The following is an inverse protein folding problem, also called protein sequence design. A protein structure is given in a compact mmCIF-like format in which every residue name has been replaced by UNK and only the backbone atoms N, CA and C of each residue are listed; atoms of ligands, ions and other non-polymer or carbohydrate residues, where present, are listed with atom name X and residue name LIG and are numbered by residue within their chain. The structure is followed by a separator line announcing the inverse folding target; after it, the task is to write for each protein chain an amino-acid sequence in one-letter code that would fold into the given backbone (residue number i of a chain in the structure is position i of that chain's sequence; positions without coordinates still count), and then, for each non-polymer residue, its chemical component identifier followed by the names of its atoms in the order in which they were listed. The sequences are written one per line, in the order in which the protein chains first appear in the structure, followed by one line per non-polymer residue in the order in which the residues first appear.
data_IF_784314714227
#
_entry.id   IF_784314714227
#
_cell.length_a   1.000
_cell.length_b   1.000
_cell.length_c   1.000
_cell.angle_alpha   90.00
_cell.angle_beta   90.00
_cell.angle_gamma   90.00
#
_symmetry.space_group_name_H-M   'P 1'
#
loop_
_entity.id
_entity.type
_entity.pdbx_description
1 polymer ?
#
# COMPACT_ATOMS: atom_id res chain seq x y z
N UNK A 1 -5.36 -6.87 4.39
CA UNK A 1 -6.04 -6.53 3.00
C UNK A 1 -6.11 -7.55 1.49
N UNK A 2 -4.83 -8.67 1.82
CA UNK A 2 -4.89 -9.78 1.04
C UNK A 2 -6.26 -10.80 1.77
N UNK A 3 -5.92 -10.95 2.88
CA UNK A 3 -6.53 -11.85 3.52
C UNK A 3 -7.94 -11.43 3.30
N UNK A 4 -8.64 -9.85 3.11
CA UNK A 4 -10.05 -9.72 2.65
C UNK A 4 -10.74 -9.26 0.84
N UNK A 5 -9.42 -9.61 0.59
CA UNK A 5 -9.42 -9.71 -1.13
C UNK A 5 -10.04 -11.23 -1.34
N UNK A 6 -9.91 -12.23 -0.35
CA UNK A 6 -9.96 -13.76 -0.99
C UNK A 6 -11.25 -13.85 -0.47
N UNK A 7 -12.04 -13.54 0.39
CA UNK A 7 -13.44 -14.16 0.84
C UNK A 7 -14.07 -13.46 0.08
N UNK A 8 -13.80 -12.27 -0.75
CA UNK A 8 -15.16 -11.97 -1.84
C UNK A 8 -15.79 -11.73 -2.71
N UNK A 9 -14.60 -12.74 -4.30
CA UNK A 9 -15.26 -12.63 -5.07
C UNK A 9 -14.62 -11.87 -6.16
N UNK A 10 -14.00 -11.59 -7.23
CA UNK A 10 -13.30 -10.81 -7.69
C UNK A 10 -14.55 -9.41 -8.26
N UNK A 11 -15.67 -10.21 -8.67
CA UNK A 11 -17.03 -9.58 -8.99
C UNK A 11 -17.55 -8.45 -7.90
N UNK A 12 -17.36 -8.76 -6.62
CA UNK A 12 -17.86 -7.65 -5.07
C UNK A 12 -17.31 -6.76 -5.08
N UNK A 13 -15.83 -6.63 -5.81
CA UNK A 13 -15.00 -5.88 -5.29
C UNK A 13 -14.33 -4.61 -6.65
N UNK A 14 -14.78 -5.07 -7.93
CA UNK A 14 -15.26 -4.24 -8.93
C UNK A 14 -15.90 -2.37 -8.62
N UNK A 15 -16.78 -3.22 -7.60
CA UNK A 15 -17.54 -1.48 -7.27
C UNK A 15 -16.68 -0.86 -6.17
N UNK A 16 -16.19 -1.58 -5.36
CA UNK A 16 -14.73 -0.90 -3.95
C UNK A 16 -13.63 -0.22 -4.87
N UNK A 17 -13.62 -0.59 -6.08
CA UNK A 17 -12.43 -0.12 -6.36
C UNK A 17 -12.26 0.64 -7.70
N UNK A 18 -13.64 1.73 -7.59
CA UNK A 18 -13.23 2.79 -7.80
C UNK A 18 -12.95 3.85 -7.24
N UNK A 19 -12.63 3.90 -5.84
CA UNK A 19 -11.79 4.45 -4.99
C UNK A 19 -10.46 3.77 -4.26
N UNK A 20 -10.37 3.19 -4.31
CA UNK A 20 -8.90 2.58 -3.83
C UNK A 20 -8.31 1.38 -4.39
N UNK A 21 -6.72 0.65 -3.99
CA UNK A 21 -5.69 0.02 -4.28
C UNK A 21 -5.17 -0.94 -3.71
N UNK A 22 -4.40 -2.02 -4.22
CA UNK A 22 -4.84 -3.58 -3.85
C UNK A 22 -3.29 -3.90 -2.99
N UNK A 23 -3.71 -5.04 -2.57
CA UNK A 23 -2.37 -6.09 -2.01
C UNK A 23 -2.52 -7.48 -3.20
N UNK A 24 -1.52 -8.43 -2.71
CA UNK A 24 -1.16 -9.38 -3.68
C UNK A 24 -0.68 -10.95 -3.17
N UNK A 25 -1.60 -12.08 -3.37
CA UNK A 25 -1.21 -13.60 -3.72
C UNK A 25 -2.26 -14.34 -2.87
N UNK A 26 -2.64 -15.25 -3.30
CA UNK A 26 -3.68 -16.33 -2.66
C UNK A 26 -2.93 -17.86 -2.12
N UNK A 27 -2.45 -18.17 -1.00
CA UNK A 27 -2.01 -19.84 -0.98
C UNK A 27 -3.38 -20.72 -1.64
N UNK A 28 -2.58 -21.60 -2.26
CA UNK A 28 -2.81 -23.22 -2.84
C UNK A 28 -4.53 -23.83 -2.15
N UNK A 29 -3.91 -23.83 -0.26
CA UNK A 29 -4.81 -24.62 0.69
C UNK A 29 -6.52 -23.43 0.98
N UNK A 30 -6.27 -22.39 0.16
CA UNK A 30 -7.24 -21.22 0.17
C UNK A 30 -8.24 -21.23 -0.73
N UNK A 31 -7.85 -22.50 -1.90
CA UNK A 31 -8.82 -22.44 -2.96
C UNK A 31 -9.85 -24.00 -2.84
N UNK A 32 -9.68 -24.62 -1.66
CA UNK A 32 -10.47 -25.78 -1.33
C UNK A 32 -11.65 -25.16 -0.41
N UNK A 33 -12.68 -25.92 -1.19
CA UNK A 33 -14.32 -25.34 0.20
C UNK A 33 -13.89 -26.04 1.42
N UNK A 34 -13.29 -26.79 1.87
CA UNK A 34 -12.82 -26.62 2.96
C UNK A 34 -12.23 -25.52 3.91
N UNK A 35 -11.59 -25.18 3.57
CA UNK A 35 -10.88 -23.85 3.68
C UNK A 35 -12.18 -22.60 4.02
N UNK A 36 -12.87 -22.84 2.62
CA UNK A 36 -14.16 -21.62 3.37
C UNK A 36 -14.96 -21.91 3.89
N UNK A 37 -15.24 -23.24 3.88
CA UNK A 37 -16.13 -24.04 5.17
C UNK A 37 -15.94 -23.43 6.16
N UNK A 38 -13.89 -23.24 6.54
CA UNK A 38 -13.59 -23.23 8.51
C UNK A 38 -13.68 -21.55 8.23
N UNK A 39 -13.23 -20.63 7.21
CA UNK A 39 -13.27 -19.18 7.58
C UNK A 39 -14.98 -19.37 7.61
N UNK A 40 -15.75 -19.63 6.92
CA UNK A 40 -17.20 -19.56 7.15
C UNK A 40 -17.44 -19.78 8.34
N UNK A 41 -16.91 -20.68 9.67
CA UNK A 41 -17.30 -20.95 10.45
C UNK A 41 -16.11 -20.21 11.88
N UNK A 42 -15.59 -19.59 11.54
CA UNK A 42 -14.71 -18.81 12.02
C UNK A 42 -15.70 -17.58 12.34
N UNK A 43 -15.87 -17.22 11.00
CA UNK A 43 -16.46 -15.96 10.89
C UNK A 43 -17.99 -15.56 11.83
N UNK A 44 -18.60 -17.03 11.35
CA UNK A 44 -19.97 -16.85 11.73
C UNK A 44 -20.16 -17.44 13.35
N UNK A 45 -18.47 -17.66 14.17
CA UNK A 45 -18.41 -17.20 15.02
C UNK A 45 -18.48 -16.20 16.06
N UNK A 46 -18.03 -15.43 14.99
CA UNK A 46 -17.91 -13.90 15.53
C UNK A 46 -19.13 -12.72 16.04
N UNK A 47 -20.27 -13.23 15.10
CA UNK A 47 -21.50 -13.29 15.42
C UNK A 47 -21.61 -11.15 15.08
N UNK A 48 -23.07 -11.13 15.36
CA UNK A 48 -23.43 -9.78 14.88
C UNK A 48 -23.24 -8.58 16.17
N UNK A 49 -22.60 -7.88 15.86
CA UNK A 49 -22.09 -6.39 16.74
C UNK A 49 -22.86 -5.48 16.73
N UNK A 50 -23.49 -5.03 18.16
CA UNK A 50 -24.06 -3.79 17.75
C UNK A 50 -23.88 -2.64 17.68
N UNK A 51 -24.03 -1.75 16.91
CA UNK A 51 -22.92 -0.47 16.76
C UNK A 51 -23.54 -0.04 18.36
N UNK A 52 -21.79 0.98 18.97
CA UNK A 52 -22.24 1.38 20.20
C UNK A 52 -23.22 2.27 20.82
N UNK A 53 -23.88 3.21 19.52
CA UNK A 53 -24.41 4.55 19.91
C UNK A 53 -26.30 3.85 19.44
N UNK A 54 -26.41 2.53 19.14
CA UNK A 54 -27.91 2.09 19.24
C UNK A 54 -27.95 1.99 20.98
N UNK A 55 -28.75 2.44 21.40
CA UNK A 55 -29.45 2.33 22.71
C UNK A 55 -29.37 0.58 23.20
N UNK A 56 -29.08 0.24 24.40
CA UNK A 56 -29.17 -1.38 24.52
C UNK A 56 -30.98 -1.79 24.54
N UNK A 57 -31.76 -0.80 25.09
CA UNK A 57 -33.04 -1.20 24.67
C UNK A 57 -33.47 -1.60 23.56
N UNK A 58 -32.78 -0.81 22.13
CA UNK A 58 -33.31 -1.27 20.88
C UNK A 58 -32.36 -1.72 20.21
N UNK A 59 -31.22 -2.71 21.00
CA UNK A 59 -30.52 -4.25 19.99
C UNK A 59 -31.82 -4.79 20.04
N UNK A 60 -32.53 -5.47 19.39
CA UNK A 60 -33.28 -6.11 19.06
C UNK A 60 -33.19 -6.84 17.69
N UNK A 61 -33.22 -8.24 17.42
CA UNK A 61 -32.77 -8.74 15.92
C UNK A 61 -34.24 -8.78 14.89
N UNK A 62 -34.79 -7.49 15.17
CA UNK A 62 -35.81 -7.42 13.87
C UNK A 62 -35.91 -6.27 13.80
N UNK A 63 -37.28 -5.62 13.06
CA UNK A 63 -37.02 -4.74 12.08
C UNK A 63 -37.06 -3.24 12.61
N UNK A 64 -37.24 -3.63 13.99
CA UNK A 64 -37.30 -2.36 15.17
C UNK A 64 -35.62 -2.13 15.30
N UNK A 65 -35.02 -3.23 15.47
CA UNK A 65 -33.67 -3.25 15.59
C UNK A 65 -32.98 -2.71 14.15
N UNK A 66 -33.23 -2.87 13.18
CA UNK A 66 -33.05 -2.65 11.83
C UNK A 66 -32.98 -0.93 11.39
N UNK A 67 -34.19 -0.63 11.82
CA UNK A 67 -34.78 0.60 11.82
C UNK A 67 -33.98 1.72 12.97
N UNK A 68 -33.23 1.12 13.78
CA UNK A 68 -32.59 1.42 15.12
C UNK A 68 -30.81 2.20 14.46
N UNK A 69 -30.25 0.86 13.68
CA UNK A 69 -29.48 1.37 13.38
C UNK A 69 -29.11 1.92 12.02
N UNK A 70 -30.11 2.06 11.45
CA UNK A 70 -30.55 3.00 10.34
C UNK A 70 -30.81 4.19 10.60
N UNK A 71 -31.38 4.91 11.38
CA UNK A 71 -31.76 6.20 12.34
C UNK A 71 -30.53 7.19 13.02
N UNK A 72 -29.43 6.90 12.92
CA UNK A 72 -28.51 7.87 13.55
C UNK A 72 -28.90 9.43 13.32
N UNK A 73 -28.26 9.81 14.66
CA UNK A 73 -28.85 11.54 14.78
C UNK A 73 -29.75 12.19 15.27
N UNK A 74 -30.03 12.30 16.64
CA UNK A 74 -30.53 13.36 17.02
C UNK A 74 -30.57 13.66 18.39
N UNK A 75 -29.42 13.26 19.19
CA UNK A 75 -28.93 12.83 21.01
C UNK A 75 -28.16 13.04 21.65
N UNK A 76 -26.70 12.73 21.04
CA UNK A 76 -25.32 13.07 21.17
C UNK A 76 -24.68 14.60 20.94
N UNK A 77 -24.12 15.84 21.71
CA UNK A 77 -23.78 16.94 21.04
C UNK A 77 -22.41 16.53 20.98
N UNK A 78 -21.62 15.15 20.00
CA UNK A 78 -20.69 15.34 19.85
C UNK A 78 -20.44 16.11 18.35
N UNK A 79 -20.00 16.97 18.12
CA UNK A 79 -19.32 17.71 16.84
C UNK A 79 -19.73 17.01 15.34
N UNK A 80 -19.84 15.65 15.59
CA UNK A 80 -19.75 14.93 14.26
C UNK A 80 -21.31 13.97 14.40
N UNK A 81 -22.14 14.32 13.62
CA UNK A 81 -23.34 13.78 13.15
C UNK A 81 -22.94 12.48 13.01
N UNK A 82 -23.29 11.31 13.26
CA UNK A 82 -23.42 10.29 13.06
C UNK A 82 -23.82 9.23 12.04
N UNK A 83 -23.39 8.92 11.55
CA UNK A 83 -23.94 8.03 9.81
C UNK A 83 -24.07 6.98 10.38
N UNK A 84 -25.20 6.11 9.50
CA UNK A 84 -25.77 4.90 10.02
C UNK A 84 -24.64 3.86 9.94
N UNK A 85 -24.14 2.81 10.76
CA UNK A 85 -23.95 1.54 10.46
C UNK A 85 -24.04 0.47 9.59
N UNK A 86 -24.20 1.03 8.13
CA UNK A 86 -24.65 0.30 7.22
C UNK A 86 -24.15 -1.47 7.03
N UNK A 87 -22.83 -1.37 7.73
CA UNK A 87 -22.48 -3.26 8.00
C UNK A 87 -23.59 -3.76 8.54
N UNK A 88 -23.93 -3.43 10.20
CA UNK A 88 -24.53 -4.08 10.92
C UNK A 88 -26.01 -4.08 10.22
N UNK A 89 -26.44 -2.89 9.69
CA UNK A 89 -27.99 -2.85 8.97
C UNK A 89 -28.24 -4.08 7.87
N UNK A 90 -27.22 -4.39 6.97
CA UNK A 90 -27.19 -5.43 5.54
C UNK A 90 -27.38 -6.79 6.49
N UNK A 91 -26.29 -6.77 7.28
CA UNK A 91 -26.62 -7.99 7.82
C UNK A 91 -27.86 -8.71 9.11
N UNK A 92 -28.41 -7.80 9.55
CA UNK A 92 -29.51 -8.06 10.02
C UNK A 92 -30.85 -8.29 9.24
N UNK A 93 -30.75 -7.34 7.81
CA UNK A 93 -31.40 -7.40 6.81
C UNK A 93 -31.25 -8.47 6.34
N UNK A 94 -30.35 -9.55 5.87
CA UNK A 94 -30.20 -10.73 5.69
C UNK A 94 -30.81 -11.56 6.70
N UNK A 95 -30.30 -11.41 7.73
CA UNK A 95 -30.65 -12.84 9.10
C UNK A 95 -32.35 -12.37 8.90
N UNK A 96 -33.24 -11.58 8.99
CA UNK A 96 -34.54 -10.84 8.64
C UNK A 96 -35.07 -11.52 7.39
N UNK A 97 -34.45 -11.71 6.51
CA UNK A 97 -34.88 -11.94 4.96
C UNK A 97 -34.75 -14.04 5.17
N UNK A 98 -33.88 -14.20 5.46
CA UNK A 98 -33.45 -15.93 5.78
C UNK A 98 -34.56 -16.29 7.15
N UNK A 99 -34.88 -15.79 7.94
CA UNK A 99 -35.63 -16.18 8.91
C UNK A 99 -37.72 -15.81 8.19
N UNK A 100 -37.79 -15.23 7.24
CA UNK A 100 -38.70 -15.41 6.45
C UNK A 100 -38.97 -15.96 5.06
N UNK A 101 -38.03 -16.87 5.33
CA UNK A 101 -38.00 -17.63 3.89
C UNK A 101 -37.65 -16.81 2.20
N UNK A 102 -37.37 -15.75 2.55
CA UNK A 102 -37.17 -14.94 1.22
C UNK A 102 -35.81 -14.80 0.95
N UNK A 103 -35.19 -15.01 -0.35
CA UNK A 103 -34.36 -15.03 -1.26
C UNK A 103 -33.45 -13.83 -0.64
N UNK A 104 -32.55 -13.69 -0.16
CA UNK A 104 -31.65 -12.53 0.25
C UNK A 104 -31.18 -11.15 -1.04
N UNK A 105 -31.18 -11.73 -1.74
CA UNK A 105 -31.04 -11.09 -3.36
C UNK A 105 -31.75 -10.11 -3.93
N UNK A 106 -33.51 -11.12 -3.58
CA UNK A 106 -34.44 -9.80 -3.71
C UNK A 106 -35.02 -9.26 -2.93
N UNK A 107 -34.40 -9.31 -2.05
CA UNK A 107 -35.46 -8.61 -0.86
C UNK A 107 -35.40 -6.87 -0.75
N UNK A 108 -36.64 -6.52 -1.02
CA UNK A 108 -36.36 -4.85 -0.78
C UNK A 108 -35.29 -4.02 -0.01
N UNK A 109 -35.63 -4.80 0.89
CA UNK A 109 -35.02 -3.84 2.08
C UNK A 109 -33.23 -3.92 2.01
N UNK A 110 -32.74 -5.12 1.88
CA UNK A 110 -31.64 -5.46 0.91
C UNK A 110 -30.62 -4.41 0.13
N UNK A 111 -32.10 -4.20 -0.77
CA UNK A 111 -31.83 -3.10 -1.89
C UNK A 111 -31.72 -1.72 -1.85
N UNK A 112 -32.50 -1.62 -0.71
CA UNK A 112 -32.67 -0.24 -0.13
C UNK A 112 -31.47 0.24 0.65
N UNK A 113 -31.05 -0.65 1.32
CA UNK A 113 -29.76 -0.56 2.32
C UNK A 113 -28.36 -0.68 0.97
N UNK A 114 -28.52 -1.73 0.38
CA UNK A 114 -27.36 -1.66 -1.13
C UNK A 114 -27.31 -0.31 -1.72
N UNK A 115 -28.73 0.56 -2.05
CA UNK A 115 -28.34 2.03 -2.72
C UNK A 115 -28.23 2.78 -2.00
N UNK A 116 -28.03 2.84 -0.71
CA UNK A 116 -27.27 3.66 0.25
C UNK A 116 -25.40 3.67 0.24
N UNK A 117 -25.08 2.63 -0.11
CA UNK A 117 -23.45 2.29 -0.06
C UNK A 117 -23.02 3.28 -1.33
N UNK A 118 -23.32 3.73 -2.09
CA UNK A 118 -22.83 4.50 -3.56
C UNK A 118 -22.83 6.18 -2.84
N UNK A 119 -21.84 6.31 -1.80
CA UNK A 119 -21.63 7.49 -2.01
C UNK A 119 -19.96 7.36 -2.19
N UNK A 120 -18.95 8.38 -2.64
CA UNK A 120 -17.61 8.02 -2.21
C UNK A 120 -17.28 7.20 -1.25
N UNK A 121 -17.16 5.76 -1.34
CA UNK A 121 -16.39 4.80 -0.71
C UNK A 121 -15.08 5.38 -0.03
N UNK A 122 -15.19 6.13 0.62
CA UNK A 122 -14.62 6.98 1.82
C UNK A 122 -14.36 5.68 2.41
N UNK A 123 -12.84 5.19 2.35
CA UNK A 123 -12.07 4.20 3.01
C UNK A 123 -12.25 3.78 5.09
N UNK A 124 -13.30 4.36 4.81
CA UNK A 124 -13.83 4.01 6.61
C UNK A 124 -13.21 2.30 6.38
N UNK A 125 -12.68 2.11 7.54
CA UNK A 125 -12.99 0.34 7.77
C UNK A 125 -13.59 -0.60 7.96
N UNK A 126 -14.97 0.30 8.04
CA UNK A 126 -16.29 -0.48 8.36
C UNK A 126 -16.64 -0.79 7.01
N UNK A 127 -16.41 -0.34 5.72
CA UNK A 127 -16.71 -1.06 4.48
C UNK A 127 -16.37 -2.16 4.04
N UNK A 128 -14.94 -2.42 4.42
CA UNK A 128 -14.03 -3.42 3.72
C UNK A 128 -15.06 -4.68 4.97
N UNK A 129 -15.56 -4.19 6.49
CA UNK A 129 -16.21 -5.52 7.04
C UNK A 129 -16.94 -5.90 6.32
N UNK A 130 -17.71 -5.25 5.51
CA UNK A 130 -19.27 -5.64 4.81
C UNK A 130 -18.66 -7.06 4.01
N UNK A 131 -17.37 -6.66 3.28
CA UNK A 131 -17.37 -7.61 1.85
C UNK A 131 -16.83 -9.24 2.79
N UNK A 132 -16.61 -8.87 4.23
CA UNK A 132 -15.77 -10.03 4.55
C UNK A 132 -16.86 -10.58 5.89
N UNK A 133 -17.87 -10.38 5.78
CA UNK A 133 -19.24 -10.69 6.02
C UNK A 133 -19.51 -12.41 5.72
N UNK A 134 -19.76 -13.62 6.34
CA UNK A 134 -20.47 -14.42 5.77
C UNK A 134 -21.70 -14.51 4.96
N UNK A 135 -22.59 -13.45 6.06
CA UNK A 135 -23.97 -13.63 5.36
C UNK A 135 -24.15 -12.64 4.38
N UNK A 136 -23.35 -11.76 4.45
CA UNK A 136 -23.60 -11.02 3.13
C UNK A 136 -22.71 -11.23 1.72
N UNK A 137 -21.23 -11.56 1.75
CA UNK A 137 -20.62 -12.17 0.81
C UNK A 137 -21.30 -12.89 -0.42
N UNK A 138 -22.61 -13.69 -0.60
CA UNK A 138 -23.69 -14.28 -1.51
C UNK A 138 -23.98 -13.08 -1.99
N UNK A 139 -24.71 -12.00 -1.77
CA UNK A 139 -24.91 -11.11 -1.81
C UNK A 139 -24.26 -9.52 -2.72
N UNK A 140 -23.02 -9.52 -2.47
CA UNK A 140 -22.23 -8.74 -3.51
C UNK A 140 -21.29 -10.19 -4.41
N UNK A 141 -20.72 -11.16 -4.16
CA UNK A 141 -20.19 -12.02 -5.01
C UNK A 141 -21.59 -12.06 -6.00
N UNK A 142 -22.66 -12.22 -5.89
CA UNK A 142 -23.82 -12.54 -7.07
C UNK A 142 -23.84 -11.05 -8.19
N UNK A 143 -23.45 -10.00 -7.18
CA UNK A 143 -23.33 -8.56 -8.43
C UNK A 143 -24.14 -7.58 -7.67
N UNK A 144 -25.15 -8.16 -6.66
CA UNK A 144 -26.05 -6.99 -5.94
C UNK A 144 -25.76 -5.85 -6.04
N UNK A 145 -24.64 -5.43 -5.50
CA UNK A 145 -24.29 -3.72 -4.86
C UNK A 145 -24.09 -3.38 -6.64
N UNK A 146 -23.46 -4.14 -7.35
CA UNK A 146 -23.16 -3.73 -8.73
C UNK A 146 -24.43 -2.78 -9.42
N UNK A 147 -25.29 -4.08 -9.83
CA UNK A 147 -26.64 -3.95 -10.46
C UNK A 147 -27.64 -2.71 -9.81
N UNK A 148 -27.33 -2.77 -8.22
CA UNK A 148 -27.67 -1.02 -7.92
C UNK A 148 -27.22 0.12 -8.55
N UNK A 149 -26.32 -0.50 -9.02
CA UNK A 149 -25.45 0.94 -9.33
C UNK A 149 -25.24 0.51 -11.21
N UNK A 150 -25.96 -0.56 -11.94
CA UNK A 150 -26.93 0.34 -13.09
C UNK A 150 -25.21 -0.24 -14.01
N UNK A 151 -24.59 -1.55 -12.85
CA UNK A 151 -23.36 -2.24 -13.64
C UNK A 151 -24.22 -3.72 -14.29
N UNK A 152 -24.00 -3.65 -15.91
CA UNK A 152 -23.95 -5.06 -16.13
C UNK A 152 -23.20 -6.52 -16.39
N UNK A 153 -23.88 -7.38 -15.89
CA UNK A 153 -22.60 -9.07 -15.69
C UNK A 153 -21.54 -8.98 -16.59
N UNK A 154 -21.74 -8.32 -18.12
CA UNK A 154 -21.01 -8.45 -18.58
C UNK A 154 -19.60 -7.26 -18.80
N UNK A 155 -20.38 -6.56 -18.10
CA UNK A 155 -19.05 -4.97 -17.63
C UNK A 155 -18.31 -5.50 -16.77
N UNK A 156 -19.05 -6.48 -15.17
CA UNK A 156 -18.55 -6.83 -14.20
C UNK A 156 -17.57 -7.46 -14.77
N UNK A 157 -17.86 -8.93 -15.49
CA UNK A 157 -16.98 -10.04 -15.66
C UNK A 157 -15.24 -9.52 -16.67
N UNK A 158 -15.64 -8.51 -17.60
CA UNK A 158 -14.59 -7.77 -18.31
C UNK A 158 -13.81 -6.84 -17.01
N UNK A 159 -14.24 -6.62 -16.18
CA UNK A 159 -13.79 -5.87 -15.08
C UNK A 159 -12.58 -6.47 -14.19
N UNK A 160 -13.57 -7.59 -13.85
CA UNK A 160 -12.69 -8.52 -13.43
C UNK A 160 -11.64 -9.51 -14.01
N UNK A 161 -11.86 -9.83 -14.83
CA UNK A 161 -10.86 -10.27 -15.98
C UNK A 161 -9.75 -8.93 -16.34
N UNK A 162 -9.76 -7.83 -16.25
CA UNK A 162 -9.04 -6.74 -16.35
C UNK A 162 -8.07 -6.43 -14.84
N UNK A 163 -8.96 -6.70 -14.08
CA UNK A 163 -8.15 -6.26 -12.43
C UNK A 163 -7.31 -8.07 -12.66
N UNK A 164 -7.84 -9.18 -12.79
CA UNK A 164 -7.11 -10.33 -12.51
C UNK A 164 -5.83 -10.46 -13.13
N UNK A 165 -5.82 -9.70 -14.55
CA UNK A 165 -4.92 -9.90 -15.24
C UNK A 165 -3.76 -8.66 -14.51
N UNK A 166 -4.01 -7.53 -14.65
CA UNK A 166 -3.32 -6.29 -13.47
C UNK A 166 -2.47 -7.06 -12.56
N UNK A 167 -3.32 -7.71 -11.92
CA UNK A 167 -3.12 -8.68 -10.43
C UNK A 167 -1.69 -9.65 -10.27
N UNK A 168 -1.99 -10.33 -11.62
CA UNK A 168 -1.01 -11.13 -12.16
C UNK A 168 0.46 -10.67 -12.99
N UNK A 169 -0.01 -9.67 -13.73
CA UNK A 169 1.19 -8.50 -13.78
C UNK A 169 2.09 -7.95 -12.84
N UNK A 170 0.82 -7.55 -11.78
CA UNK A 170 2.40 -6.68 -10.72
C UNK A 170 2.40 -7.95 -9.82
N UNK A 171 2.06 -9.04 -9.40
CA UNK A 171 2.43 -10.20 -8.57
C UNK A 171 3.24 -10.82 -9.22
N UNK A 172 4.02 -11.08 -10.53
CA UNK A 172 5.07 -11.03 -11.05
C UNK A 172 6.22 -10.32 -11.60
N UNK A 173 5.86 -9.02 -11.49
CA UNK A 173 6.50 -7.77 -12.60
C UNK A 173 6.89 -6.83 -11.63
N UNK A 174 5.87 -7.07 -10.73
CA UNK A 174 6.23 -5.77 -9.84
C UNK A 174 5.55 -4.51 -10.00
N UNK A 175 5.50 -3.56 -9.70
CA UNK A 175 4.89 -1.97 -9.86
C UNK A 175 5.97 -1.78 -10.86
N UNK A 176 5.40 -1.66 -12.38
CA UNK A 176 6.38 -1.33 -13.42
C UNK A 176 5.54 0.03 -14.35
N UNK A 177 6.16 0.84 -14.29
CA UNK A 177 5.78 1.95 -15.33
C UNK A 177 6.78 2.16 -16.39
N UNK A 178 6.16 2.26 -17.64
CA UNK A 178 6.84 2.27 -18.59
C UNK A 178 7.62 3.90 -19.36
N UNK A 179 7.22 4.70 -17.77
CA UNK A 179 7.30 6.03 -18.07
C UNK A 179 9.21 6.17 -17.81
N UNK A 180 9.35 7.57 -18.24
CA UNK A 180 10.99 7.61 -18.04
C UNK A 180 10.81 8.36 -17.16
N UNK A 181 12.03 8.99 -16.69
CA UNK A 181 12.62 10.21 -15.67
C UNK A 181 11.45 11.24 -15.79
N UNK A 182 11.82 12.12 -16.85
CA UNK A 182 11.26 13.19 -17.09
C UNK A 182 9.43 12.98 -17.32
N UNK A 183 8.63 11.89 -17.71
CA UNK A 183 7.35 11.59 -17.39
C UNK A 183 7.00 11.69 -16.06
N UNK A 184 7.62 10.79 -15.18
CA UNK A 184 7.38 10.75 -13.49
C UNK A 184 7.12 12.22 -12.81
N UNK A 185 8.79 12.61 -13.29
CA UNK A 185 8.85 13.99 -12.61
C UNK A 185 7.81 14.50 -12.77
N UNK A 186 6.79 14.63 -14.24
CA UNK A 186 5.98 15.65 -14.70
C UNK A 186 4.61 14.97 -14.08
N UNK A 187 4.69 13.85 -13.49
CA UNK A 187 3.74 13.51 -13.41
C UNK A 187 3.61 13.78 -11.40
N UNK A 188 4.77 13.66 -10.51
CA UNK A 188 4.65 14.13 -9.66
C UNK A 188 4.81 15.31 -9.26
N UNK A 189 4.99 15.77 -9.82
CA UNK A 189 4.97 17.67 -9.92
C UNK A 189 3.69 18.02 -10.02
N UNK A 190 2.48 17.64 -11.11
CA UNK A 190 1.42 17.95 -11.17
C UNK A 190 0.39 17.68 -9.96
N UNK A 191 0.57 16.27 -10.10
CA UNK A 191 -0.90 15.58 -8.79
C UNK A 191 -0.07 16.07 -7.69
N UNK A 192 1.67 16.65 -7.25
CA UNK A 192 1.68 16.16 -5.29
C UNK A 192 0.99 18.19 -5.62
N UNK A 193 1.18 18.93 -6.20
CA UNK A 193 0.71 20.22 -6.76
C UNK A 193 -0.68 20.26 -6.24
N UNK A 194 -1.33 19.90 -7.57
CA UNK A 194 -2.79 19.80 -7.42
C UNK A 194 -3.52 19.24 -5.94
N UNK A 195 -3.07 18.03 -5.40
CA UNK A 195 -3.61 17.83 -3.94
C UNK A 195 -3.01 18.51 -2.30
N UNK A 196 -2.14 19.61 -2.93
CA UNK A 196 -1.48 19.78 -1.63
C UNK A 196 -1.93 21.09 -0.83
N UNK A 197 -3.08 21.89 -1.63
CA UNK A 197 -3.80 22.97 -1.25
C UNK A 197 -3.82 23.17 0.04
N UNK A 198 -4.22 22.09 0.93
CA UNK A 198 -4.76 21.97 2.70
C UNK A 198 -3.14 22.17 3.32
N UNK A 199 -2.48 21.51 2.72
CA UNK A 199 -0.98 22.08 3.69
C UNK A 199 -0.23 22.98 2.76
N UNK A 200 -0.59 23.87 2.25
CA UNK A 200 0.18 25.55 1.37
C UNK A 200 -1.13 26.17 2.22
N UNK A 201 -2.03 26.14 3.00
CA UNK A 201 -3.19 27.01 3.71
C UNK A 201 -2.49 26.90 4.87
N UNK A 202 -2.21 25.29 5.66
CA UNK A 202 -1.45 25.44 6.77
C UNK A 202 -0.73 25.58 7.40
N UNK A 203 0.49 25.87 6.40
CA UNK A 203 1.61 26.83 6.69
C UNK A 203 2.12 28.10 6.22
N UNK A 204 0.56 28.60 5.66
CA UNK A 204 0.72 30.45 5.72
C UNK A 204 2.11 30.67 4.33
N UNK A 205 1.78 29.99 3.75
CA UNK A 205 3.21 29.83 2.53
C UNK A 205 2.28 29.46 1.01
N UNK A 206 2.90 30.27 0.05
CA UNK A 206 2.68 30.32 -1.32
C UNK A 206 2.73 28.85 -2.12
N UNK A 207 1.84 28.29 -2.64
CA UNK A 207 1.68 26.88 -3.54
C UNK A 207 2.77 27.39 -4.43
N UNK A 208 3.76 26.59 -4.59
CA UNK A 208 4.87 26.39 -5.33
C UNK A 208 4.21 25.95 -6.71
N UNK A 209 4.56 26.63 -8.24
CA UNK A 209 4.02 26.16 -8.95
C UNK A 209 5.31 24.78 -9.78
N UNK A 210 6.21 24.70 -9.30
CA UNK A 210 7.29 23.94 -9.63
C UNK A 210 7.99 23.03 -8.42
N UNK A 211 8.24 21.85 -8.18
CA UNK A 211 8.62 21.30 -7.29
C UNK A 211 10.10 21.26 -7.02
N UNK A 212 10.46 21.57 -8.78
CA UNK A 212 12.00 21.16 -9.30
C UNK A 212 12.62 22.75 -9.55
N UNK A 213 13.89 22.85 -8.49
CA UNK A 213 15.08 22.82 -8.77
C UNK A 213 15.35 23.35 -10.32
N UNK A 214 16.45 23.92 -10.10
CA UNK A 214 17.06 24.38 -12.49
C UNK A 214 18.15 22.79 -12.20
N UNK A 215 18.24 22.20 -13.09
CA UNK A 215 18.70 21.21 -13.62
C UNK A 215 20.48 21.64 -13.06
N UNK A 216 20.96 20.19 -12.57
CA UNK A 216 22.48 20.09 -12.26
C UNK A 216 23.12 19.87 -13.66
N UNK A 217 24.22 21.22 -13.98
CA UNK A 217 25.37 20.29 -15.18
C UNK A 217 26.23 19.07 -14.81
N UNK A 218 26.34 18.87 -16.20
CA UNK A 218 27.31 17.41 -16.28
C UNK A 218 28.65 18.07 -15.73
N UNK A 219 29.18 19.47 -15.24
CA UNK A 219 30.17 19.19 -14.60
C UNK A 219 30.17 19.35 -12.71
N UNK A 220 29.02 19.64 -12.71
CA UNK A 220 28.86 19.73 -11.17
C UNK A 220 28.42 18.18 -11.20
N UNK A 221 27.58 16.93 -11.59
CA UNK A 221 27.30 15.75 -11.73
C UNK A 221 28.82 15.29 -11.41
N UNK A 222 29.64 15.73 -12.25
CA UNK A 222 30.83 14.82 -12.24
C UNK A 222 31.92 15.35 -10.83
N UNK A 223 31.67 16.23 -10.71
CA UNK A 223 31.92 16.78 -8.78
C UNK A 223 31.50 16.03 -8.29
N UNK A 224 30.32 15.48 -8.22
CA UNK A 224 29.55 14.95 -7.16
C UNK A 224 30.20 13.32 -7.51
N UNK A 225 30.41 12.63 -8.38
CA UNK A 225 30.79 11.49 -8.47
C UNK A 225 32.34 11.65 -7.63
N UNK A 226 32.94 12.46 -8.03
CA UNK A 226 34.85 12.93 -7.83
C UNK A 226 34.54 12.76 -6.23
N UNK A 227 33.76 13.59 -5.88
CA UNK A 227 33.73 13.91 -4.13
C UNK A 227 33.37 12.68 -3.37
N UNK A 228 32.39 12.18 -3.69
CA UNK A 228 31.53 10.72 -3.03
C UNK A 228 32.52 9.30 -3.52
N UNK A 229 33.39 9.60 -4.84
CA UNK A 229 34.89 9.00 -5.33
C UNK A 229 34.15 7.37 -5.71
N UNK A 230 32.60 7.63 -6.41
CA UNK A 230 31.59 6.46 -6.86
C UNK A 230 31.15 7.09 -8.13
N UNK A 231 30.82 6.17 -9.24
CA UNK A 231 29.92 6.50 -9.99
C UNK A 231 28.44 6.74 -9.90
N UNK A 232 27.40 7.80 -10.38
CA UNK A 232 26.39 7.20 -9.77
C UNK A 232 25.35 6.73 -10.62
N UNK A 233 24.23 6.10 -10.17
CA UNK A 233 23.33 5.30 -11.17
C UNK A 233 23.18 6.27 -12.32
N UNK A 234 22.90 6.04 -13.55
CA UNK A 234 22.40 6.55 -14.69
C UNK A 234 20.65 7.34 -14.10
N UNK A 235 19.88 6.11 -13.65
CA UNK A 235 18.39 6.78 -13.26
C UNK A 235 18.45 7.96 -12.08
N UNK A 236 19.00 8.15 -11.78
CA UNK A 236 19.47 9.04 -10.75
C UNK A 236 20.36 10.56 -11.24
N UNK A 237 21.11 10.46 -12.24
CA UNK A 237 21.94 11.37 -13.30
C UNK A 237 20.99 11.49 -14.16
N UNK A 238 20.04 11.02 -14.53
CA UNK A 238 18.80 11.55 -15.63
C UNK A 238 18.05 12.44 -14.57
N UNK A 239 17.81 11.95 -13.76
CA UNK A 239 17.26 13.17 -12.55
C UNK A 239 17.73 14.31 -12.31
N UNK A 240 19.20 14.18 -12.02
CA UNK A 240 19.92 15.14 -11.87
C UNK A 240 20.25 16.42 -12.72
N UNK A 241 19.84 15.63 -14.12
CA UNK A 241 20.34 16.43 -15.83
C UNK A 241 18.76 17.49 -15.96
N UNK A 242 17.46 16.85 -15.10
CA UNK A 242 16.06 17.34 -14.93
C UNK A 242 15.95 18.55 -13.99
N UNK A 243 16.54 18.02 -13.08
CA UNK A 243 16.90 19.15 -11.51
C UNK A 243 17.21 18.80 -10.50
N UNK A 244 18.29 20.00 -9.67
CA UNK A 244 19.13 19.37 -8.74
C UNK A 244 18.72 19.50 -7.51
N UNK A 245 17.60 18.72 -7.14
CA UNK A 245 17.00 18.44 -5.70
C UNK A 245 15.51 18.83 -6.23
N UNK A 246 14.94 18.55 -5.25
CA UNK A 246 12.90 19.25 -5.58
C UNK A 246 12.77 19.45 -3.77
N UNK A 247 11.84 20.20 -3.74
CA UNK A 247 11.88 20.78 -2.24
C UNK A 247 11.36 22.76 -2.14
N UNK A 248 10.25 22.80 -1.71
CA UNK A 248 10.31 24.46 -1.39
C UNK A 248 11.39 24.77 -0.51
N UNK A 249 12.14 25.49 -0.80
CA UNK A 249 13.40 26.92 -0.23
C UNK A 249 12.10 27.38 1.05
N UNK A 250 11.66 26.45 1.93
CA UNK A 250 10.38 26.72 3.39
C UNK A 250 10.46 26.05 4.37
N UNK A 251 10.55 26.07 5.41
CA UNK A 251 11.06 26.10 6.90
C UNK A 251 9.91 24.42 7.26
N UNK A 252 9.38 24.38 6.27
CA UNK A 252 8.76 22.91 6.21
C UNK A 252 8.57 21.90 4.72
N UNK A 253 8.07 20.89 4.89
CA UNK A 253 8.17 19.50 4.07
C UNK A 253 7.65 19.89 2.49
N UNK A 254 8.97 19.75 1.76
CA UNK A 254 8.27 20.21 0.43
C UNK A 254 8.64 19.23 -0.64
N UNK A 255 8.42 17.89 -0.48
CA UNK A 255 8.97 16.95 -1.21
C UNK A 255 7.40 16.62 -2.39
N UNK A 256 7.85 15.56 -3.03
CA UNK A 256 6.67 14.44 -3.41
C UNK A 256 5.46 14.48 -2.76
N UNK A 257 4.10 14.50 -3.10
CA UNK A 257 2.90 14.41 -2.41
C UNK A 257 2.22 13.09 -1.64
N UNK A 258 3.33 12.32 -0.63
CA UNK A 258 2.02 10.84 -0.49
C UNK A 258 1.17 10.58 0.03
N UNK A 259 0.34 11.61 -0.02
CA UNK A 259 -0.97 11.25 0.49
C UNK A 259 -1.36 12.14 1.20
N UNK A 260 -0.30 11.86 2.82
CA UNK A 260 -0.78 12.56 3.92
C UNK A 260 0.32 14.07 4.13
N UNK A 261 1.15 13.86 3.70
CA UNK A 261 2.30 14.98 3.40
C UNK A 261 2.97 14.69 2.39
N UNK A 262 4.35 15.92 2.26
CA UNK A 262 5.03 15.94 1.26
C UNK A 262 6.11 15.25 1.41
N UNK A 263 6.67 14.07 1.26
CA UNK A 263 8.57 13.71 1.28
C UNK A 263 9.63 14.37 1.89
N UNK A 264 10.26 13.71 1.86
CA UNK A 264 11.87 14.41 2.34
C UNK A 264 11.93 15.07 1.23
N UNK A 265 12.17 16.34 1.05
CA UNK A 265 12.96 17.19 -0.04
C UNK A 265 13.91 16.41 -0.88
N UNK A 266 14.23 15.76 -1.86
CA UNK A 266 15.38 15.28 -2.40
C UNK A 266 16.69 16.93 -2.55
N UNK A 267 17.76 16.66 -1.75
CA UNK A 267 18.92 17.35 -2.13
C UNK A 267 19.52 17.49 -2.99
N UNK A 268 20.12 18.86 -3.32
CA UNK A 268 20.61 19.22 -4.49
C UNK A 268 22.55 18.29 -4.29
N UNK A 269 23.06 18.40 -5.25
CA UNK A 269 24.32 18.36 -5.79
C UNK A 269 25.55 18.52 -4.52
N UNK A 270 24.94 19.73 -4.07
CA UNK A 270 26.34 20.60 -2.92
C UNK A 270 26.08 19.71 -1.69
N UNK A 271 24.42 19.40 -1.31
CA UNK A 271 24.04 18.26 -0.15
C UNK A 271 23.93 16.91 -0.23
N UNK A 272 24.21 16.12 -0.94
CA UNK A 272 24.13 15.16 -1.01
C UNK A 272 25.59 14.44 -0.47
N UNK A 273 25.72 14.06 0.00
CA UNK A 273 27.14 13.19 1.16
C UNK A 273 26.83 11.59 1.51
N UNK A 274 27.65 10.98 1.82
CA UNK A 274 27.70 10.18 2.79
C UNK A 274 26.86 9.79 3.87
N UNK A 275 26.11 8.89 4.36
CA UNK A 275 25.24 8.95 6.09
C UNK A 275 26.22 9.24 6.31
N UNK A 276 25.93 9.82 7.77
CA UNK A 276 26.63 10.11 8.73
C UNK A 276 26.56 8.69 9.85
N UNK A 277 26.79 7.75 9.64
CA UNK A 277 26.34 6.31 10.52
C UNK A 277 26.35 6.34 12.39
N UNK A 278 26.78 7.53 12.73
CA UNK A 278 27.34 7.89 14.05
C UNK A 278 25.60 7.65 14.68
N UNK A 279 24.98 8.09 14.21
CA UNK A 279 23.45 7.89 14.52
C UNK A 279 22.39 6.85 14.28
N UNK A 280 23.18 5.83 13.77
CA UNK A 280 22.21 4.73 12.91
C UNK A 280 22.73 3.28 12.88
N UNK A 281 22.63 2.30 14.28
CA UNK A 281 22.73 0.98 13.63
C UNK A 281 21.79 0.43 12.85
N UNK A 282 21.81 0.50 12.13
CA UNK A 282 20.63 -0.11 10.65
C UNK A 282 21.19 -0.98 10.29
N UNK A 283 19.81 -2.67 10.94
CA UNK A 283 19.94 -4.01 10.32
C UNK A 283 19.22 -3.38 9.09
N UNK A 284 19.71 -3.62 8.20
CA UNK A 284 19.12 -3.95 6.79
C UNK A 284 18.15 -5.00 5.95
N UNK A 285 17.05 -5.18 5.87
CA UNK A 285 16.29 -6.44 5.19
C UNK A 285 16.03 -5.93 3.57
N UNK A 286 16.90 -5.81 2.60
CA UNK A 286 16.44 -5.87 1.26
C UNK A 286 15.18 -6.44 0.70
N UNK A 287 15.10 -7.81 1.43
CA UNK A 287 13.92 -8.45 1.04
C UNK A 287 13.20 -8.55 1.98
N UNK A 288 11.75 -8.29 1.90
CA UNK A 288 11.06 -9.35 3.64
C UNK A 288 10.83 -10.75 3.01
N UNK A 289 11.51 -11.33 3.74
CA UNK A 289 11.38 -12.96 4.20
C UNK A 289 10.95 -12.54 5.19
N UNK A 290 9.92 -14.06 5.04
CA UNK A 290 9.27 -14.44 7.06
C UNK A 290 10.55 -14.83 7.52
N UNK A 291 10.05 -15.54 8.77
CA UNK A 291 10.95 -16.04 9.62
C UNK A 291 11.67 -17.44 9.09
N UNK A 292 12.94 -17.07 9.21
CA UNK A 292 13.54 -18.53 8.40
C UNK A 292 14.09 -19.56 9.03
N UNK A 293 14.26 -19.46 10.36
CA UNK A 293 14.60 -20.14 11.01
C UNK A 293 13.82 -21.89 10.90
N UNK A 294 12.76 -21.96 11.14
CA UNK A 294 12.09 -23.27 10.82
C UNK A 294 12.22 -23.92 9.84
N UNK A 295 13.41 -23.28 8.89
CA UNK A 295 13.84 -23.84 7.49
C UNK A 295 15.09 -24.18 7.40
N UNK A 296 15.69 -24.05 8.46
CA UNK A 296 17.33 -24.20 8.44
C UNK A 296 17.29 -25.70 8.31
N UNK A 297 18.29 -25.73 7.43
CA UNK A 297 18.52 -27.37 7.21
C UNK A 297 19.13 -28.20 8.28
N UNK A 298 18.66 -28.87 8.56
CA UNK A 298 19.34 -29.95 9.82
C UNK A 298 20.58 -30.83 9.72
N UNK A 299 20.89 -30.51 8.90
CA UNK A 299 22.44 -31.15 8.13
C UNK A 299 23.26 -29.89 8.12
N UNK A 300 23.15 -28.91 8.64
CA UNK A 300 23.74 -28.04 8.79
C UNK A 300 24.14 -27.93 10.87
N UNK A 301 24.99 -28.61 10.81
CA UNK A 301 25.23 -28.73 12.61
C UNK A 301 25.81 -27.72 13.30
N UNK A 302 26.55 -26.60 13.03
CA UNK A 302 27.30 -25.83 13.26
C UNK A 302 26.51 -24.73 14.22
N UNK A 303 26.96 -24.39 15.51
CA UNK A 303 25.70 -23.47 16.95
C UNK A 303 25.45 -22.30 16.32
N UNK A 304 26.01 -21.93 15.14
CA UNK A 304 25.65 -20.33 15.25
C UNK A 304 24.38 -20.45 14.10
N UNK A 305 23.44 -19.69 14.70
CA UNK A 305 22.24 -18.90 14.36
C UNK A 305 22.11 -18.96 12.20
N UNK A 306 21.25 -18.36 11.98
CA UNK A 306 20.85 -17.82 10.02
C UNK A 306 22.19 -16.61 10.60
N UNK A 307 23.06 -16.31 9.64
CA UNK A 307 23.38 -15.25 9.53
C UNK A 307 23.24 -13.60 10.09
N UNK A 308 23.08 -13.28 10.63
CA UNK A 308 22.81 -11.44 10.60
C UNK A 308 22.70 -10.87 9.40
N UNK A 309 21.83 -9.88 8.64
CA UNK A 309 22.02 -9.23 7.95
C UNK A 309 23.03 -8.12 7.85
N UNK A 310 23.61 -7.40 6.97
CA UNK A 310 24.72 -6.73 6.84
C UNK A 310 24.37 -5.44 7.32
N UNK A 311 25.32 -4.80 8.23
CA UNK A 311 24.59 -3.24 8.63
C UNK A 311 25.46 -2.15 7.49
N UNK A 312 24.75 -1.79 7.18
CA UNK A 312 25.29 -0.47 5.92
C UNK A 312 25.53 0.96 7.03
N UNK A 313 26.69 0.95 6.68
CA UNK A 313 27.36 2.06 7.30
C UNK A 313 28.01 3.19 6.07
N UNK A 314 27.97 2.43 4.82
CA UNK A 314 28.43 3.15 3.75
C UNK A 314 27.14 3.12 2.68
N UNK A 315 26.06 4.29 3.11
CA UNK A 315 25.30 4.94 2.00
C UNK A 315 24.62 6.05 1.88
N UNK A 316 24.38 6.09 0.36
CA UNK A 316 24.19 8.17 0.22
C UNK A 316 23.65 8.75 0.35
N UNK A 317 23.08 9.24 1.25
CA UNK A 317 21.66 10.26 1.57
C UNK A 317 21.42 10.79 0.94
N UNK A 318 20.54 11.01 -0.13
CA UNK A 318 19.84 11.62 -1.24
C UNK A 318 18.96 12.84 -0.70
N UNK A 319 18.09 12.38 0.29
CA UNK A 319 16.33 13.02 0.67
C UNK A 319 16.92 12.97 2.81
N UNK A 320 16.72 14.22 3.62
CA UNK A 320 16.34 14.04 4.75
C UNK A 320 15.77 14.84 5.32
N UNK A 321 14.30 14.74 5.92
CA UNK A 321 13.78 15.61 6.34
C UNK A 321 13.30 15.02 7.56
N UNK A 322 13.59 15.89 9.01
CA UNK A 322 13.17 14.92 10.32
C UNK A 322 13.33 14.07 10.07
N UNK A 323 12.17 12.63 10.24
CA UNK A 323 11.95 11.57 10.34
C UNK A 323 12.03 10.65 8.57
N UNK A 324 12.56 11.43 7.65
CA UNK A 324 12.33 10.40 6.21
C UNK A 324 13.35 10.73 5.83
N UNK A 325 14.29 9.71 5.21
CA UNK A 325 15.42 9.82 4.32
C UNK A 325 15.07 9.03 3.29
N UNK A 326 15.86 9.30 1.90
CA UNK A 326 15.92 8.39 0.65
C UNK A 326 17.21 7.97 0.67
N UNK A 327 18.19 7.16 0.85
CA UNK A 327 19.61 6.45 0.34
C UNK A 327 19.57 5.80 -0.97
N UNK A 328 20.67 5.85 -1.51
CA UNK A 328 21.35 5.12 -2.76
C UNK A 328 22.22 4.33 -1.81
N UNK A 329 22.24 2.92 -2.40
CA UNK A 329 22.76 1.79 -1.81
C UNK A 329 23.74 1.30 -2.90
N UNK A 330 25.03 2.11 -2.84
CA UNK A 330 26.48 1.19 -3.99
C UNK A 330 26.89 0.17 -3.91
N UNK A 331 26.99 -0.39 -4.75
CA UNK A 331 27.46 -1.64 -5.61
C UNK A 331 27.89 -2.62 -4.55
N UNK A 332 29.07 -1.86 -3.71
CA UNK A 332 29.90 -2.58 -2.35
C UNK A 332 28.80 -2.83 -1.49
N UNK A 333 28.31 -2.08 -1.18
CA UNK A 333 27.09 -2.66 -0.19
C UNK A 333 26.18 -3.73 -0.93
N UNK A 334 25.46 -3.11 -1.77
CA UNK A 334 24.57 -4.27 -2.48
C UNK A 334 25.45 -5.65 -2.68
N UNK A 335 26.64 -5.66 -3.09
CA UNK A 335 27.21 -7.51 -3.42
C UNK A 335 27.56 -7.98 -1.58
N UNK A 336 27.50 -6.83 -0.68
CA UNK A 336 27.28 -7.67 1.14
C UNK A 336 25.68 -8.32 0.52
N UNK A 337 25.03 -7.49 0.21
CA UNK A 337 23.54 -8.09 0.76
C UNK A 337 23.37 -9.00 -0.38
N UNK A 338 23.93 -9.08 -1.54
CA UNK A 338 23.69 -10.70 -2.44
C UNK A 338 24.45 -11.74 -1.88
N UNK A 339 25.58 -11.05 -0.95
CA UNK A 339 26.26 -12.34 -0.44
C UNK A 339 25.58 -13.32 0.75
N UNK A 340 24.96 -12.07 1.65
CA UNK A 340 24.36 -12.63 2.60
C UNK A 340 23.19 -12.95 2.36
N UNK A 341 22.34 -12.75 1.46
CA UNK A 341 21.10 -14.25 0.55
C UNK A 341 21.56 -15.09 0.24
N UNK A 342 23.15 -15.19 -0.65
CA UNK A 342 23.18 -16.38 -1.26
C UNK A 342 23.89 -17.19 0.02
N UNK A 343 24.84 -16.97 1.14
CA UNK A 343 24.58 -17.64 2.16
C UNK A 343 23.36 -17.79 2.97
N UNK A 344 22.15 -17.34 3.13
CA UNK A 344 20.94 -17.87 3.73
C UNK A 344 20.53 -18.88 2.88
N UNK A 345 20.50 -18.92 1.14
CA UNK A 345 19.90 -19.68 0.76
C UNK A 345 20.87 -21.40 0.60
N UNK A 346 22.21 -21.07 1.36
CA UNK A 346 23.08 -22.58 1.44
C UNK A 346 22.39 -23.25 2.81
N UNK A 347 22.45 -22.68 3.78
CA UNK A 347 22.04 -22.57 5.27
C UNK A 347 20.01 -23.07 5.64
N UNK A 348 19.21 -23.05 4.40
CA UNK A 348 18.09 -23.49 4.48
C UNK A 348 17.65 -24.51 3.61
N UNK A 349 16.60 -25.34 3.99
CA UNK A 349 16.32 -26.61 3.04
C UNK A 349 15.70 -25.87 1.74
N UNK A 350 14.81 -26.62 1.19
CA UNK A 350 14.88 -26.43 -0.15
C UNK A 350 12.98 -25.70 -0.01
N UNK A 351 12.23 -25.93 1.12
CA UNK A 351 11.05 -24.49 1.44
C UNK A 351 11.78 -23.69 1.83
N UNK A 352 12.91 -23.25 2.05
CA UNK A 352 13.62 -22.03 2.62
C UNK A 352 13.95 -21.29 1.27
N UNK A 353 14.42 -22.52 0.51
CA UNK A 353 15.10 -21.96 -0.56
C UNK A 353 14.23 -21.19 -2.14
N UNK A 354 12.75 -21.95 -1.88
CA UNK A 354 11.74 -21.11 -2.49
C UNK A 354 10.77 -19.87 -2.27
N UNK A 355 11.30 -19.69 -0.88
CA UNK A 355 10.88 -18.19 0.11
C UNK A 355 12.22 -17.50 -0.42
N UNK A 356 13.17 -17.73 -0.42
CA UNK A 356 13.90 -16.67 -1.03
C UNK A 356 14.05 -16.48 -2.66
N UNK A 357 13.99 -17.53 -3.19
CA UNK A 357 13.59 -17.36 -4.93
C UNK A 357 12.75 -16.76 -4.70
N UNK A 358 11.48 -16.42 -4.28
CA UNK A 358 10.26 -15.75 -4.16
C UNK A 358 10.49 -14.21 -4.19
N UNK A 359 11.27 -14.01 -2.87
CA UNK A 359 11.17 -12.65 -2.85
C UNK A 359 12.15 -12.34 -3.61
N UNK A 360 13.49 -13.06 -4.02
CA UNK A 360 13.91 -11.99 -4.85
C UNK A 360 13.24 -12.01 -6.52
N UNK A 361 12.30 -12.84 -6.56
CA UNK A 361 11.75 -12.51 -7.93
C UNK A 361 10.25 -11.34 -7.89
N UNK A 362 10.46 -11.14 -6.76
CA UNK A 362 9.60 -10.30 -6.08
C UNK A 362 10.02 -9.30 -6.22
N UNK A 363 11.32 -8.39 -5.49
CA UNK A 363 11.89 -7.77 -5.68
C UNK A 363 12.27 -7.33 -7.40
N UNK A 364 13.64 -7.97 -7.58
CA UNK A 364 14.31 -7.99 -9.05
C UNK A 364 13.47 -8.57 -10.12
N UNK A 365 12.23 -9.17 -10.18
CA UNK A 365 11.74 -10.10 -11.43
C UNK A 365 12.63 -11.27 -11.69
N UNK A 366 13.56 -11.54 -11.55
CA UNK A 366 14.20 -13.13 -11.45
C UNK A 366 15.70 -12.65 -10.42
N UNK A 367 15.91 -13.89 -10.24
CA UNK A 367 17.58 -14.28 -9.84
C UNK A 367 18.31 -13.40 -11.01
N UNK A 368 18.46 -13.63 -12.10
CA UNK A 368 19.46 -13.13 -12.72
C UNK A 368 19.32 -11.45 -12.80
N UNK A 369 18.52 -11.06 -12.99
CA UNK A 369 18.18 -9.84 -12.50
C UNK A 369 18.76 -8.90 -11.17
N UNK A 370 18.60 -10.00 -10.34
CA UNK A 370 19.21 -9.93 -8.81
C UNK A 370 20.41 -9.67 -8.60
N UNK A 371 21.07 -10.75 -9.26
CA UNK A 371 22.77 -10.39 -9.58
C UNK A 371 23.04 -9.45 -10.21
N UNK A 372 22.31 -8.75 -11.46
CA UNK A 372 23.03 -7.54 -12.20
C UNK A 372 22.38 -6.42 -11.47
N UNK A 373 22.07 -5.68 -10.12
CA UNK A 373 21.24 -5.18 -9.30
C UNK A 373 22.91 -4.27 -8.80
N UNK A 374 23.48 -3.24 -9.60
CA UNK A 374 24.70 -3.20 -8.85
C UNK A 374 24.19 -1.56 -7.82
N UNK A 375 22.68 -0.99 -7.73
CA UNK A 375 22.55 0.37 -7.31
C UNK A 375 20.81 -0.62 -6.46
N UNK A 376 20.51 0.03 -5.63
CA UNK A 376 19.60 0.06 -4.58
C UNK A 376 19.01 1.47 -4.65
N UNK A 377 17.84 1.36 -4.13
CA UNK A 377 17.38 2.67 -2.98
C UNK A 377 16.70 2.32 -2.12
N UNK A 378 16.37 3.31 -1.10
CA UNK A 378 16.00 2.63 0.43
C UNK A 378 14.88 4.11 0.84
N UNK A 379 13.90 4.01 0.35
CA UNK A 379 13.43 5.18 1.57
C UNK A 379 13.02 4.56 3.39
N UNK A 380 13.33 5.56 4.33
CA UNK A 380 13.45 5.45 5.91
C UNK A 380 12.51 6.30 6.45
N UNK A 381 11.48 5.81 7.08
CA UNK A 381 10.62 6.87 8.43
C UNK A 381 11.16 6.22 9.90
N UNK A 382 11.83 6.89 10.83
CA UNK A 382 11.57 6.72 11.92
C UNK A 382 10.74 6.85 12.77
N UNK A 383 9.08 6.91 12.28
CA UNK A 383 8.19 7.91 13.12
C UNK A 383 7.53 6.32 14.36
N UNK A 384 6.59 6.44 14.57
CA UNK A 384 5.71 5.31 15.62
C UNK A 384 6.12 4.07 15.48
N UNK A 385 6.52 3.99 13.84
CA UNK A 385 7.08 2.04 13.78
C UNK A 385 8.44 2.42 12.59
N UNK A 386 9.42 2.48 12.76
CA UNK A 386 10.28 2.38 12.05
C UNK A 386 9.93 1.44 10.82
N UNK A 387 9.57 2.49 9.50
CA UNK A 387 9.59 1.68 8.30
C UNK A 387 10.95 1.83 7.31
N UNK A 388 11.19 0.65 6.86
CA UNK A 388 12.15 1.09 5.64
C UNK A 388 11.47 0.16 4.27
N UNK A 389 11.42 0.80 2.97
CA UNK A 389 10.78 1.09 1.76
C UNK A 389 12.08 0.47 1.31
N UNK A 390 12.38 -0.88 0.58
CA UNK A 390 13.30 -1.06 -0.88
C UNK A 390 12.71 -0.98 -1.65
N UNK A 391 13.93 0.05 -2.93
CA UNK A 391 13.38 -0.45 -4.26
C UNK A 391 15.08 -0.73 -5.28
N UNK A 392 14.50 -1.32 -5.96
CA UNK A 392 15.26 -1.74 -6.80
C UNK A 392 16.54 -1.28 -7.49
N UNK A 393 15.96 0.15 -7.35
CA UNK A 393 16.30 1.33 -8.01
C UNK A 393 16.04 3.00 -7.99
N UNK A 394 16.55 4.07 -8.23
CA UNK A 394 16.09 5.50 -7.69
C UNK A 394 14.44 5.65 -8.88
N UNK A 395 14.58 4.76 -9.90
CA UNK A 395 13.35 4.85 -10.97
C UNK A 395 12.66 4.48 -10.02
N UNK A 396 12.45 3.21 -9.55
CA UNK A 396 11.72 1.87 -9.05
C UNK A 396 10.99 2.69 -7.41
N UNK A 397 11.56 3.74 -7.33
CA UNK A 397 11.56 4.62 -5.73
C UNK A 397 10.33 6.20 -6.27
N UNK A 398 10.64 6.11 -7.64
CA UNK A 398 10.20 7.36 -8.13
C UNK A 398 9.06 7.27 -8.51
N UNK A 399 8.82 6.28 -9.11
CA UNK A 399 7.82 5.47 -9.52
C UNK A 399 6.40 5.19 -8.34
N UNK A 400 7.07 5.14 -7.18
CA UNK A 400 6.05 4.49 -6.33
C UNK A 400 5.81 6.24 -6.17
N UNK A 401 6.68 7.09 -5.59
CA UNK A 401 6.27 8.73 -5.22
C UNK A 401 5.15 8.81 -6.24
N UNK A 402 5.40 8.65 -7.36
CA UNK A 402 4.52 9.18 -8.58
C UNK A 402 2.98 8.71 -8.69
N UNK A 403 3.27 7.55 -7.97
CA UNK A 403 1.87 6.90 -7.73
C UNK A 403 1.27 7.15 -6.06
N UNK A 404 2.21 7.24 -5.72
CA UNK A 404 1.24 8.11 -4.20
C UNK A 404 0.88 9.21 -4.21
N UNK A 405 1.91 10.18 -4.94
CA UNK A 405 1.13 11.38 -5.38
C UNK A 405 -0.33 11.91 -5.90
N UNK A 406 -0.34 10.78 -6.94
CA UNK A 406 -1.21 10.64 -7.63
C UNK A 406 -2.85 10.21 -7.19
N UNK A 407 -2.28 9.62 -6.18
CA UNK A 407 -3.28 8.36 -5.78
C UNK A 407 -3.71 8.08 -3.99
N UNK A 408 -2.35 8.26 -3.51
CA UNK A 408 -2.71 8.32 -1.71
C UNK A 408 -3.59 9.68 -0.94
N UNK A 409 -3.90 9.41 -0.39
CA UNK A 409 -4.77 10.41 0.53
C UNK A 409 -6.04 10.65 0.24
N UNK A 410 -6.63 11.04 1.17
CA UNK A 410 -8.18 11.05 1.63
C UNK A 410 -8.06 12.61 1.22
N UNK A 411 -8.52 13.32 0.26
CA UNK A 411 -9.18 14.40 -0.14
C UNK A 411 -10.28 14.42 0.99
N UNK A 412 -10.08 15.09 2.36
CA UNK A 412 -11.34 15.41 3.79
C UNK A 412 -11.88 16.59 2.60
N UNK A 413 -12.41 15.71 1.08
CA UNK A 413 -13.54 16.92 1.02
C UNK A 413 -14.79 17.43 1.93
N UNK A 414 -14.10 17.73 3.24
CA UNK A 414 -15.24 18.61 4.22
C UNK A 414 -15.30 19.95 3.49
N UNK A 415 -15.92 20.33 2.24
CA UNK A 415 -16.48 21.47 1.50
C UNK A 415 -16.99 21.01 -0.03
N UNK A 416 -18.04 20.93 0.31
CA UNK A 416 -18.72 20.95 -1.30
C UNK A 416 -20.48 20.89 -1.26
#
# INVERSE_FOLDING_TARGET
MLQDLTSSGLRALVVCWRSSHFPTGIPEDFKTDAYFDEYIIIKDQEGFEWPFYVQSSKRIENETGLDAILSPGQNTPSYEGREPERGPALELAVKLAEKRGVDPLTDPKINEILATLPGPLNFRSQDNLLIGSPRCAPIFMSGGLARTLGLSDEELDSRAAELLEASRQRYWHGRSSSETIPGLLQSCNDDSIARSDSHWLEMEEPKPTSLYESPASEEQISNLEQRLKVSLPEDFKAFLRISNGFGVQTDGFGGIWNGYCPDPSLRSVDEINWLDYSEYELMFDQLTLPWLDPYRDPTQTDNDGLPEPPIFTDVICIASEEIYDVWLIPPETMQKLRDHYQELYAMVNDDGKRIIERAIDDFAGSRDEWKKLDWGCVSWACGGSAQLDCFKSFKAWLEDSAWAAKYEGIEDDEEA
#
